data_IF_826748443421
#
_entry.id   IF_826748443421
#
_cell.length_a   1.000
_cell.length_b   1.000
_cell.length_c   1.000
_cell.angle_alpha   90.00
_cell.angle_beta   90.00
_cell.angle_gamma   90.00
#
_symmetry.space_group_name_H-M   'P 1'
#
loop_
_entity.id
_entity.type
_entity.pdbx_description
1 polymer ?
#
# COMPACT_ATOMS: atom_id res chain seq x y z
N UNK A 1 -56.34 -6.48 -15.46
CA UNK A 1 -55.36 -7.43 -16.07
C UNK A 1 -54.20 -6.01 -16.20
N UNK A 2 -53.03 -6.23 -15.62
CA UNK A 2 -51.99 -5.23 -15.82
C UNK A 2 -50.86 -5.36 -17.02
N UNK A 3 -50.69 -4.60 -17.47
CA UNK A 3 -49.04 -5.25 -18.26
C UNK A 3 -47.90 -3.84 -17.90
N UNK A 4 -47.60 -4.06 -16.36
CA UNK A 4 -46.56 -2.96 -16.21
C UNK A 4 -45.23 -3.59 -16.70
N UNK A 5 -44.88 -2.89 -18.25
CA UNK A 5 -43.80 -2.66 -19.12
C UNK A 5 -42.59 -2.43 -18.10
N UNK A 6 -41.92 -3.74 -17.90
CA UNK A 6 -41.14 -3.59 -16.50
C UNK A 6 -39.53 -3.10 -17.56
N UNK A 7 -39.40 -1.24 -17.65
CA UNK A 7 -38.28 -0.96 -17.47
C UNK A 7 -37.38 -2.14 -16.26
N UNK A 8 -36.77 -2.83 -16.68
CA UNK A 8 -35.71 -3.26 -16.08
C UNK A 8 -34.37 -2.24 -16.64
N UNK A 9 -33.97 -1.58 -15.85
CA UNK A 9 -33.20 -0.99 -15.49
C UNK A 9 -32.39 -2.10 -15.14
N UNK A 10 -31.46 -2.56 -16.44
CA UNK A 10 -30.34 -3.14 -16.02
C UNK A 10 -29.37 -2.62 -15.31
N UNK A 11 -29.24 -2.20 -14.15
CA UNK A 11 -28.22 -2.12 -13.30
C UNK A 11 -27.55 -3.05 -13.92
N UNK A 12 -26.37 -3.49 -14.84
CA UNK A 12 -25.05 -3.80 -15.06
C UNK A 12 -24.54 -2.63 -13.66
N UNK A 13 -24.53 -3.37 -12.38
CA UNK A 13 -23.90 -3.28 -11.25
C UNK A 13 -22.29 -3.82 -12.20
N UNK A 14 -21.68 -2.48 -12.60
CA UNK A 14 -20.06 -2.80 -13.20
C UNK A 14 -20.04 -2.45 -11.71
N UNK A 15 -19.38 -3.23 -11.15
CA UNK A 15 -18.52 -3.29 -9.84
C UNK A 15 -17.12 -2.28 -10.15
N UNK A 16 -17.45 -0.87 -10.40
CA UNK A 16 -16.31 0.11 -10.64
C UNK A 16 -16.35 0.65 -9.11
N UNK A 17 -16.72 -0.03 -8.32
CA UNK A 17 -16.14 0.44 -7.09
C UNK A 17 -14.77 1.48 -6.94
N UNK A 18 -14.67 2.20 -6.08
CA UNK A 18 -13.46 2.48 -5.74
C UNK A 18 -12.23 1.47 -5.56
N UNK A 19 -12.42 0.05 -4.72
CA UNK A 19 -12.10 -0.54 -4.41
C UNK A 19 -11.24 -1.11 -5.88
N UNK A 20 -12.41 -1.79 -6.85
CA UNK A 20 -12.23 -2.26 -8.10
C UNK A 20 -10.71 -1.40 -8.66
N UNK A 21 -10.93 -0.56 -9.08
CA UNK A 21 -9.94 0.18 -9.35
C UNK A 21 -8.87 0.66 -9.09
N UNK A 22 -8.90 0.50 -7.41
CA UNK A 22 -7.77 0.20 -6.61
C UNK A 22 -6.90 -0.82 -7.11
N UNK A 23 -7.63 -2.10 -7.45
CA UNK A 23 -6.94 -3.25 -7.46
C UNK A 23 -6.66 -3.07 -9.24
N UNK A 24 -6.92 -2.40 -9.98
CA UNK A 24 -6.53 -2.35 -11.53
C UNK A 24 -5.26 -1.61 -11.50
N UNK A 25 -5.11 -0.78 -10.60
CA UNK A 25 -3.77 0.26 -10.46
C UNK A 25 -2.97 -0.54 -9.58
N UNK A 26 -3.16 -1.08 -8.58
CA UNK A 26 -2.23 -1.81 -8.07
C UNK A 26 -1.75 -3.31 -8.95
N UNK A 27 -2.32 -4.06 -9.96
CA UNK A 27 -2.15 -5.04 -10.90
C UNK A 27 -1.01 -4.36 -11.98
N UNK A 28 -1.47 -3.14 -12.55
CA UNK A 28 -0.57 -2.46 -13.23
C UNK A 28 0.79 -1.39 -12.72
N UNK A 29 0.63 -1.99 -11.08
CA UNK A 29 2.36 -1.43 -10.59
C UNK A 29 3.07 -2.51 -10.98
N UNK A 30 2.37 -3.87 -9.83
CA UNK A 30 2.32 -5.04 -10.46
C UNK A 30 3.53 -5.53 -12.02
N UNK A 31 2.81 -5.19 -12.72
CA UNK A 31 3.20 -5.17 -14.14
C UNK A 31 4.40 -4.27 -14.88
N UNK A 32 4.13 -3.10 -14.20
CA UNK A 32 5.55 -2.15 -14.28
C UNK A 32 6.84 -2.28 -13.59
N UNK A 33 6.38 -2.94 -12.46
CA UNK A 33 8.15 -3.66 -11.49
C UNK A 33 8.57 -4.28 -11.96
N UNK A 34 7.61 -5.54 -12.66
CA UNK A 34 7.95 -6.58 -13.49
C UNK A 34 8.74 -6.12 -14.69
N UNK A 35 8.50 -5.14 -15.28
CA UNK A 35 9.50 -4.45 -16.60
C UNK A 35 10.38 -3.72 -15.85
N UNK A 36 10.70 -4.01 -14.45
CA UNK A 36 11.90 -3.12 -13.82
C UNK A 36 11.69 -1.46 -14.55
N UNK A 37 10.48 -0.89 -14.44
CA UNK A 37 9.74 0.62 -14.71
C UNK A 37 9.42 0.86 -13.15
N UNK A 38 10.30 1.45 -12.46
CA UNK A 38 9.73 1.97 -11.11
C UNK A 38 9.10 3.14 -10.77
N UNK A 39 9.53 4.06 -11.81
CA UNK A 39 8.56 5.29 -11.88
C UNK A 39 7.22 5.25 -12.25
N UNK A 40 6.56 4.19 -13.13
CA UNK A 40 5.26 3.75 -13.59
C UNK A 40 5.01 3.33 -12.94
N UNK A 41 5.50 2.21 -11.98
CA UNK A 41 4.69 1.61 -10.91
C UNK A 41 4.38 2.31 -10.25
N UNK A 42 5.15 3.11 -9.17
CA UNK A 42 5.04 4.45 -8.40
C UNK A 42 3.49 4.66 -8.11
N UNK A 43 3.54 5.69 -9.87
CA UNK A 43 2.39 6.12 -9.74
C UNK A 43 1.09 5.29 -10.05
N UNK A 44 1.18 4.14 -10.86
CA UNK A 44 0.02 3.22 -10.37
C UNK A 44 -0.32 2.78 -8.76
N UNK A 45 0.63 2.50 -8.20
CA UNK A 45 0.71 2.59 -6.17
C UNK A 45 0.17 3.27 -5.75
N UNK A 46 0.47 4.47 -6.08
CA UNK A 46 0.19 5.99 -5.34
C UNK A 46 -1.66 5.86 -5.77
N UNK A 47 -2.26 5.79 -6.55
CA UNK A 47 -3.68 5.69 -7.30
C UNK A 47 -3.82 4.53 -6.19
N UNK A 48 -3.78 3.62 -6.09
CA UNK A 48 -4.27 2.05 -5.81
C UNK A 48 -4.13 2.92 -3.88
N UNK A 49 -3.41 3.40 -3.33
CA UNK A 49 -2.76 3.59 -1.81
C UNK A 49 -3.94 4.38 -1.49
N UNK A 50 -3.87 5.38 -2.52
CA UNK A 50 -4.57 6.87 -1.86
C UNK A 50 -6.53 6.56 -1.94
N UNK A 51 -6.62 5.13 -2.89
CA UNK A 51 -8.20 4.31 -2.55
C UNK A 51 -8.15 3.26 -1.22
N UNK A 52 -6.68 3.66 -0.38
CA UNK A 52 -7.03 2.24 1.07
C UNK A 52 -6.61 1.44 0.58
N UNK A 53 -5.89 1.20 -0.09
CA UNK A 53 -5.47 -0.43 -0.55
C UNK A 53 -3.76 -0.60 0.32
N UNK A 54 -3.86 -1.38 1.44
CA UNK A 54 -2.53 -1.80 2.37
C UNK A 54 -1.67 -2.41 1.18
N UNK A 55 -1.78 -3.09 0.49
CA UNK A 55 -0.62 -3.71 -0.22
C UNK A 55 -0.21 -2.84 -1.31
N UNK A 56 -0.66 -1.89 -1.59
CA UNK A 56 -0.22 -0.86 -2.65
C UNK A 56 0.49 0.31 -1.89
N UNK A 57 0.00 0.69 -0.11
CA UNK A 57 1.19 1.33 0.27
C UNK A 57 2.23 1.06 0.35
N UNK A 58 2.14 -0.79 0.78
CA UNK A 58 3.39 -1.64 1.00
C UNK A 58 4.21 -1.29 0.03
N UNK A 59 3.69 -1.80 -1.39
CA UNK A 59 4.55 -1.97 -2.60
C UNK A 59 5.54 -0.47 -2.84
N UNK A 60 4.47 0.51 -2.96
CA UNK A 60 4.75 1.85 -3.42
C UNK A 60 6.39 2.15 -1.78
N UNK A 61 5.93 1.98 -0.73
CA UNK A 61 7.07 2.00 -0.06
C UNK A 61 8.68 1.65 -0.12
N UNK A 62 7.96 -0.11 -0.50
CA UNK A 62 9.06 -0.19 -1.57
C UNK A 62 10.05 0.02 -2.59
N UNK A 63 9.08 0.88 -3.48
CA UNK A 63 9.71 0.88 -4.98
C UNK A 63 10.35 2.26 -4.18
N UNK A 64 9.96 3.06 -3.49
CA UNK A 64 11.00 4.13 -3.11
C UNK A 64 11.99 4.08 -2.32
N UNK A 65 11.99 2.79 -1.53
CA UNK A 65 12.98 2.51 -1.03
C UNK A 65 14.32 1.91 -1.49
N UNK A 66 14.03 1.13 -2.49
CA UNK A 66 14.41 1.16 -3.85
C UNK A 66 15.56 1.54 -4.76
N UNK A 67 14.71 2.79 -5.06
CA UNK A 67 15.28 3.58 -5.79
C UNK A 67 15.71 4.95 -4.79
N UNK A 68 16.39 4.79 -3.60
CA UNK A 68 17.03 5.53 -3.08
C UNK A 68 16.26 6.44 -2.01
N UNK A 69 14.78 6.53 -2.40
CA UNK A 69 13.87 8.12 -1.98
C UNK A 69 13.52 7.64 -0.87
N UNK A 70 14.36 7.54 0.32
CA UNK A 70 14.37 7.12 1.60
C UNK A 70 13.02 7.85 2.21
N UNK A 71 13.11 9.17 2.33
CA UNK A 71 11.85 9.97 2.70
C UNK A 71 10.69 9.88 2.36
N UNK A 72 10.40 9.18 1.15
CA UNK A 72 8.98 8.96 0.29
C UNK A 72 8.88 7.74 0.96
N UNK A 73 9.51 6.94 0.90
CA UNK A 73 9.46 5.57 1.80
C UNK A 73 9.03 5.37 3.09
N UNK A 74 9.61 6.34 4.19
CA UNK A 74 9.67 6.64 5.36
C UNK A 74 8.30 7.10 5.39
N UNK A 75 7.64 8.03 4.60
CA UNK A 75 6.19 8.62 4.76
C UNK A 75 5.23 7.63 4.15
N UNK A 76 5.16 7.13 3.53
CA UNK A 76 4.14 6.01 2.38
C UNK A 76 4.23 4.39 3.74
N UNK A 77 4.75 4.75 4.67
CA UNK A 77 4.86 3.61 5.73
C UNK A 77 4.59 4.18 6.74
N UNK A 78 4.80 5.34 7.13
CA UNK A 78 4.01 5.78 8.04
C UNK A 78 2.77 6.00 7.69
N UNK A 79 2.00 6.25 6.56
CA UNK A 79 0.72 6.56 6.21
C UNK A 79 0.09 4.74 6.39
N UNK A 80 0.70 4.49 6.08
CA UNK A 80 0.20 2.58 5.97
C UNK A 80 -0.02 2.60 7.66
N UNK A 81 1.02 2.74 8.36
CA UNK A 81 1.14 2.46 9.86
C UNK A 81 -0.27 2.79 10.56
N UNK A 82 -0.62 4.34 10.38
CA UNK A 82 -1.31 4.74 11.11
C UNK A 82 -2.95 4.33 10.82
N UNK A 83 -2.81 3.46 9.39
CA UNK A 83 -4.38 2.75 9.10
C UNK A 83 -4.12 1.20 9.73
N UNK A 84 -3.22 0.23 9.58
CA UNK A 84 -2.81 -0.77 10.17
C UNK A 84 -1.52 -0.51 11.04
N UNK A 85 -1.83 -0.32 12.27
CA UNK A 85 -0.72 -0.56 12.92
C UNK A 85 0.06 -1.32 13.38
N UNK A 86 -0.65 -2.84 13.17
CA UNK A 86 0.01 -4.69 13.41
C UNK A 86 0.25 -5.00 11.98
N UNK A 87 0.55 -4.27 11.19
CA UNK A 87 1.37 -4.64 10.23
C UNK A 87 3.08 -4.44 10.06
N UNK A 88 3.79 -5.62 10.54
CA UNK A 88 4.85 -5.46 10.80
C UNK A 88 5.74 -5.96 9.88
N UNK A 89 5.68 -6.06 8.50
CA UNK A 89 6.45 -5.88 7.28
C UNK A 89 6.18 -4.26 7.07
N UNK A 90 5.58 -3.53 6.96
CA UNK A 90 5.49 -1.76 7.34
C UNK A 90 6.52 -1.47 8.38
N UNK A 91 6.57 -2.03 9.44
CA UNK A 91 7.29 -1.38 10.54
C UNK A 91 8.79 -1.66 10.72
N UNK A 92 8.96 -3.40 9.99
CA UNK A 92 10.13 -3.57 9.47
C UNK A 92 10.80 -2.52 8.17
N UNK A 93 9.78 -2.44 7.05
CA UNK A 93 10.40 -1.37 5.94
C UNK A 93 10.77 -0.21 6.25
N UNK A 94 9.99 0.49 7.37
CA UNK A 94 9.95 1.68 7.73
C UNK A 94 11.07 2.02 9.31
N UNK A 95 11.54 0.99 9.73
CA UNK A 95 13.04 0.58 9.97
C UNK A 95 14.27 0.82 9.12
N UNK A 96 14.71 -0.47 8.49
CA UNK A 96 15.21 0.06 7.16
C UNK A 96 15.20 1.17 6.63
N UNK A 97 14.21 1.84 6.19
CA UNK A 97 14.48 3.20 5.17
C UNK A 97 15.03 4.00 6.72
N UNK A 98 14.88 4.17 7.83
CA UNK A 98 15.50 4.95 9.03
C UNK A 98 16.56 4.99 9.27
N UNK A 99 16.92 3.56 9.28
CA UNK A 99 18.42 2.95 9.10
C UNK A 99 19.02 3.87 7.82
N UNK A 100 18.88 3.49 6.81
CA UNK A 100 19.37 4.15 5.41
C UNK A 100 19.64 5.44 5.24
N UNK A 101 19.03 6.16 6.38
CA UNK A 101 19.11 8.15 6.50
C UNK A 101 19.75 8.14 8.03
N UNK A 102 20.44 7.27 8.03
CA UNK A 102 21.07 7.02 9.67
C UNK A 102 19.66 7.86 10.78
N UNK A 103 19.08 7.18 11.50
CA UNK A 103 17.83 7.95 11.91
C UNK A 103 18.25 6.54 13.04
N UNK A 104 18.92 5.95 13.19
CA UNK A 104 18.93 5.08 14.30
C UNK A 104 18.22 4.62 15.27
N UNK A 105 17.96 5.64 16.04
CA UNK A 105 17.29 5.78 17.32
C UNK A 105 15.57 5.66 16.55
N UNK A 106 15.38 6.22 15.63
CA UNK A 106 14.09 5.33 15.45
C UNK A 106 13.66 4.35 14.71
N UNK A 107 15.10 3.51 13.83
CA UNK A 107 14.99 2.32 13.85
C UNK A 107 14.71 1.19 14.60
N UNK A 108 15.54 1.58 16.05
CA UNK A 108 15.65 0.68 17.16
C UNK A 108 14.39 0.70 17.92
N UNK A 109 13.44 1.55 17.72
CA UNK A 109 12.26 1.31 18.90
C UNK A 109 11.51 0.66 18.28
N UNK A 110 11.21 0.69 16.68
CA UNK A 110 10.60 -0.31 15.98
C UNK A 110 10.81 -1.80 15.47
N UNK A 111 11.90 -1.65 15.88
CA UNK A 111 12.92 -3.35 16.03
C UNK A 111 12.26 -3.88 17.34
N UNK A 112 12.42 -3.00 18.32
CA UNK A 112 12.22 -3.90 20.11
C UNK A 112 10.94 -3.84 19.82
N UNK A 113 9.64 -2.94 19.11
CA UNK A 113 8.39 -3.09 19.21
C UNK A 113 8.54 -4.31 18.36
N UNK A 114 8.87 -4.86 17.35
CA UNK A 114 8.67 -6.15 16.63
C UNK A 114 9.01 -7.33 17.72
N UNK A 115 9.76 -6.98 18.44
CA UNK A 115 10.26 -8.17 19.54
C UNK A 115 9.69 -8.58 20.04
N UNK A 116 9.31 -7.53 20.65
CA UNK A 116 7.90 -7.33 22.14
C UNK A 116 7.04 -8.25 22.00
N UNK A 117 6.34 -8.49 20.39
CA UNK A 117 4.75 -8.76 19.85
C UNK A 117 5.21 -10.48 19.52
N UNK A 118 6.34 -10.87 19.52
CA UNK A 118 6.61 -12.19 19.29
C UNK A 118 6.91 -13.38 20.53
N UNK A 119 6.78 -12.42 21.60
CA UNK A 119 7.11 -13.69 22.70
C UNK A 119 6.03 -13.67 24.23
N UNK A 120 5.17 -14.05 24.05
CA UNK A 120 4.55 -14.67 25.43
C UNK A 120 4.73 -15.72 26.11
N UNK A 121 5.97 -15.59 27.25
CA UNK A 121 6.15 -16.87 27.69
C UNK A 121 5.80 -18.27 27.32
#
# INVERSE_FOLDING_TARGET
MPILLGIGLFWSCSETGPKARAQQHYQRGVEYEAQDMPASAAREYEEAAAAGMMEAYYALGTVYGKEEQHERAIGTYRALLRQWPEEERARKGLADQYLAVGRAAEAGALYEALLAVGEPW
#
